data_IF_523338649556
#
_entry.id   IF_523338649556
#
_cell.length_a   1.000
_cell.length_b   1.000
_cell.length_c   1.000
_cell.angle_alpha   90.00
_cell.angle_beta   90.00
_cell.angle_gamma   90.00
#
_symmetry.space_group_name_H-M   'P 1'
#
loop_
_entity.id
_entity.type
_entity.pdbx_description
1 polymer ?
#
# COMPACT_ATOMS: atom_id res chain seq x y z
N UNK A 1 30.30 -4.59 8.85
CA UNK A 1 29.64 -5.30 9.83
C UNK A 1 28.20 -5.30 9.20
N UNK A 2 27.66 -6.14 7.73
CA UNK A 2 26.21 -6.44 7.33
C UNK A 2 25.81 -7.73 7.52
N UNK A 3 24.43 -7.59 8.88
CA UNK A 3 24.07 -9.21 8.92
C UNK A 3 22.42 -9.20 8.75
N UNK A 4 22.09 -10.32 7.89
CA UNK A 4 20.88 -10.75 8.26
C UNK A 4 19.54 -9.93 7.96
N UNK A 5 19.22 -9.72 6.37
CA UNK A 5 17.80 -9.90 6.14
C UNK A 5 17.31 -10.88 5.04
N UNK A 6 18.00 -11.23 4.31
CA UNK A 6 18.18 -11.86 2.71
C UNK A 6 17.79 -13.70 3.53
N UNK A 7 17.79 -13.98 5.19
CA UNK A 7 17.25 -15.30 5.29
C UNK A 7 15.88 -15.98 5.30
N UNK A 8 15.28 -14.37 5.89
CA UNK A 8 13.31 -15.44 5.74
C UNK A 8 12.96 -15.25 4.58
N UNK A 9 13.14 -13.87 3.49
CA UNK A 9 12.25 -14.26 1.74
C UNK A 9 12.87 -15.64 1.28
N UNK A 10 14.17 -16.09 1.46
CA UNK A 10 14.51 -17.00 1.02
C UNK A 10 13.76 -18.56 1.49
N UNK A 11 13.81 -18.36 2.80
CA UNK A 11 12.99 -19.37 3.58
C UNK A 11 11.41 -19.74 2.94
N UNK A 12 10.85 -18.34 3.05
CA UNK A 12 9.19 -18.40 2.16
C UNK A 12 9.20 -18.75 1.30
N UNK A 13 10.10 -18.41 0.21
CA UNK A 13 10.21 -19.38 -1.11
C UNK A 13 10.76 -20.64 -1.52
N UNK A 14 11.48 -21.31 -0.56
CA UNK A 14 12.14 -22.63 -0.20
C UNK A 14 10.86 -23.21 0.18
N UNK A 15 10.23 -22.81 1.16
CA UNK A 15 8.86 -23.41 1.93
C UNK A 15 7.18 -23.49 0.93
N UNK A 16 7.36 -22.68 0.27
CA UNK A 16 6.41 -22.84 -0.68
C UNK A 16 6.75 -23.56 -1.67
N UNK A 17 8.20 -23.49 -2.43
CA UNK A 17 8.52 -24.60 -3.09
C UNK A 17 8.17 -25.78 -2.75
N UNK A 18 8.63 -25.89 -1.70
CA UNK A 18 8.53 -27.75 -1.05
C UNK A 18 7.01 -28.19 -1.03
N UNK A 19 6.33 -26.90 -0.63
CA UNK A 19 4.70 -27.79 -0.06
C UNK A 19 4.11 -27.38 -1.14
N UNK A 20 4.26 -26.71 -2.50
CA UNK A 20 3.99 -26.90 -3.90
C UNK A 20 4.67 -28.63 -4.49
N UNK A 21 5.60 -29.14 -4.17
CA UNK A 21 5.69 -30.44 -4.18
C UNK A 21 5.32 -31.78 -3.41
N UNK A 22 4.71 -31.01 -2.23
CA UNK A 22 4.37 -32.04 -1.77
C UNK A 22 2.40 -32.26 -2.24
N UNK A 23 2.04 -31.34 -2.65
CA UNK A 23 0.69 -31.12 -3.03
C UNK A 23 0.72 -31.90 -4.68
N UNK A 24 1.57 -31.98 -5.44
CA UNK A 24 1.65 -32.75 -7.09
C UNK A 24 1.80 -33.61 -7.28
N UNK A 25 1.65 -34.89 -5.94
CA UNK A 25 2.22 -36.20 -5.67
C UNK A 25 3.09 -37.36 -6.69
N UNK A 26 3.59 -36.60 -7.51
CA UNK A 26 4.81 -36.73 -8.90
C UNK A 26 6.20 -37.25 -8.25
N UNK A 27 7.06 -38.28 -8.44
CA UNK A 27 8.08 -38.09 -8.09
C UNK A 27 9.17 -36.84 -8.82
N UNK A 28 9.64 -36.23 -8.24
CA UNK A 28 10.79 -35.30 -9.05
C UNK A 28 10.98 -34.09 -8.28
N UNK A 29 9.66 -33.24 -7.38
CA UNK A 29 9.59 -32.61 -6.28
C UNK A 29 10.06 -30.91 -6.27
N UNK A 30 10.51 -30.72 -5.74
CA UNK A 30 10.87 -29.27 -5.92
C UNK A 30 11.94 -28.57 -7.03
N UNK A 31 12.45 -29.44 -7.01
CA UNK A 31 13.42 -29.13 -8.43
C UNK A 31 12.56 -28.68 -10.01
N UNK A 32 11.70 -30.11 -9.96
CA UNK A 32 10.74 -29.44 -11.23
C UNK A 32 9.73 -28.58 -10.70
N UNK A 33 9.26 -27.74 -10.19
CA UNK A 33 8.44 -26.72 -9.53
C UNK A 33 9.04 -25.75 -9.90
N UNK A 34 10.93 -25.56 -9.34
CA UNK A 34 11.54 -24.48 -10.07
C UNK A 34 11.93 -24.50 -11.19
N UNK A 35 12.28 -25.91 -12.21
CA UNK A 35 12.44 -25.42 -13.71
C UNK A 35 11.43 -25.17 -14.04
N UNK A 36 9.85 -25.75 -13.96
CA UNK A 36 8.49 -24.99 -14.32
C UNK A 36 8.38 -23.34 -14.37
N UNK A 37 8.59 -22.69 -13.01
CA UNK A 37 8.73 -21.46 -12.51
C UNK A 37 9.99 -20.57 -13.57
N UNK A 38 10.81 -21.18 -13.88
CA UNK A 38 11.98 -20.47 -14.59
C UNK A 38 11.40 -20.50 -15.99
N UNK A 39 10.86 -21.68 -16.58
CA UNK A 39 10.19 -21.63 -17.90
C UNK A 39 9.20 -21.35 -18.05
N UNK A 40 8.73 -21.03 -17.23
CA UNK A 40 7.08 -20.22 -17.02
C UNK A 40 7.63 -18.57 -17.39
N UNK A 41 8.50 -17.97 -16.70
CA UNK A 41 8.76 -16.75 -15.84
C UNK A 41 9.50 -16.28 -17.56
N UNK A 42 10.37 -17.29 -18.18
CA UNK A 42 11.54 -16.68 -19.30
C UNK A 42 10.26 -16.43 -20.70
N UNK A 43 9.51 -16.97 -20.61
CA UNK A 43 8.38 -17.04 -21.37
C UNK A 43 7.26 -15.84 -21.53
N UNK A 44 6.57 -15.73 -20.46
CA UNK A 44 5.89 -14.54 -20.23
C UNK A 44 6.62 -13.19 -20.54
N UNK A 45 6.27 -12.35 -21.77
CA UNK A 45 6.52 -11.47 -21.79
C UNK A 45 5.41 -10.30 -20.89
N UNK A 46 5.75 -9.55 -19.99
CA UNK A 46 5.07 -8.98 -19.09
C UNK A 46 3.76 -8.29 -19.72
N UNK A 47 2.88 -8.45 -19.80
CA UNK A 47 1.60 -8.15 -20.72
C UNK A 47 1.04 -7.05 -19.59
N UNK A 48 2.07 -5.95 -18.91
CA UNK A 48 1.42 -4.96 -17.93
C UNK A 48 0.59 -4.13 -19.12
N UNK A 49 -0.65 -3.88 -18.49
CA UNK A 49 -1.42 -2.75 -19.07
C UNK A 49 -1.30 -1.55 -19.43
N UNK A 50 -0.76 -1.07 -20.92
CA UNK A 50 0.13 -0.45 -21.25
C UNK A 50 -0.10 1.10 -20.66
N UNK A 51 -1.11 1.49 -20.01
CA UNK A 51 -1.77 2.51 -19.73
C UNK A 51 -2.17 2.46 -18.60
N UNK A 52 -1.11 2.16 -17.57
CA UNK A 52 -1.90 2.33 -15.59
C UNK A 52 -1.85 4.15 -15.81
N UNK A 53 -2.70 4.73 -15.61
CA UNK A 53 -2.59 6.31 -14.58
C UNK A 53 -1.71 6.86 -14.15
N UNK A 54 -0.43 7.42 -14.81
CA UNK A 54 0.84 7.28 -13.87
C UNK A 54 1.10 8.17 -12.98
N UNK A 55 0.71 8.34 -12.35
CA UNK A 55 -0.16 8.89 -10.92
C UNK A 55 -1.14 8.43 -10.05
N UNK A 56 -0.99 8.73 -8.49
CA UNK A 56 -2.20 7.95 -7.54
C UNK A 56 -3.15 8.53 -7.84
N UNK A 57 -4.57 8.05 -7.21
CA UNK A 57 -5.43 8.66 -7.54
C UNK A 57 -6.42 9.34 -6.14
N UNK A 58 -6.31 8.73 -5.01
CA UNK A 58 -6.74 9.42 -3.87
C UNK A 58 -5.03 10.29 -3.76
N UNK A 59 -4.90 10.95 -2.81
CA UNK A 59 -3.53 11.98 -1.92
C UNK A 59 -4.68 12.14 -0.62
N UNK A 60 -3.85 11.67 0.45
CA UNK A 60 -3.91 11.93 1.62
C UNK A 60 -3.31 12.61 2.07
N UNK A 61 -3.65 13.75 3.03
CA UNK A 61 -2.31 14.97 3.30
C UNK A 61 -3.31 15.78 4.27
N UNK A 62 -1.97 15.95 5.13
CA UNK A 62 -1.97 17.07 6.32
C UNK A 62 -1.31 18.19 6.22
N UNK A 63 -1.94 19.43 6.81
CA UNK A 63 -0.95 20.96 6.90
C UNK A 63 -1.28 21.21 8.37
N UNK A 64 0.29 21.28 8.95
CA UNK A 64 0.37 22.00 10.48
C UNK A 64 0.05 22.98 10.02
N UNK A 65 -0.55 23.80 10.98
CA UNK A 65 -0.96 25.63 11.28
C UNK A 65 0.29 26.55 10.50
N UNK A 66 -0.36 27.20 9.71
CA UNK A 66 0.34 27.94 8.76
C UNK A 66 1.38 27.41 7.80
N UNK A 67 1.55 26.49 7.35
CA UNK A 67 2.05 26.07 6.76
C UNK A 67 1.87 25.40 5.05
N UNK A 68 2.29 24.55 4.38
CA UNK A 68 1.41 23.98 2.73
C UNK A 68 0.95 22.56 2.94
N UNK A 69 0.31 21.98 2.91
CA UNK A 69 -0.27 21.09 2.57
C UNK A 69 1.01 19.95 2.00
N UNK A 70 0.95 18.84 2.33
CA UNK A 70 2.09 17.65 2.14
C UNK A 70 1.64 16.46 1.97
N UNK A 71 1.69 15.81 1.03
CA UNK A 71 1.33 14.56 0.78
C UNK A 71 1.78 13.46 1.77
N UNK A 72 1.19 12.38 2.06
CA UNK A 72 1.99 11.53 3.45
C UNK A 72 0.86 10.36 3.25
N UNK A 73 0.12 10.22 2.17
CA UNK A 73 -0.23 9.07 1.77
C UNK A 73 -0.89 9.37 0.45
N UNK A 74 -0.78 7.55 -0.15
CA UNK A 74 -1.27 8.05 -1.82
C UNK A 74 -1.99 6.77 -2.36
N UNK A 75 -3.02 6.69 -3.18
CA UNK A 75 -3.83 5.43 -3.63
C UNK A 75 -3.81 5.19 -4.61
N UNK A 76 -3.79 4.45 -5.66
CA UNK A 76 -4.41 3.92 -6.62
C UNK A 76 -5.38 3.63 -6.94
N UNK A 77 -5.89 3.30 -8.55
CA UNK A 77 -6.85 2.94 -8.65
C UNK A 77 -7.51 1.75 -7.82
N UNK A 78 -6.86 0.46 -7.01
CA UNK A 78 -7.48 -0.71 -6.62
C UNK A 78 -7.85 -0.07 -5.04
N UNK A 79 -7.56 0.76 -4.23
CA UNK A 79 -7.68 1.44 -3.11
C UNK A 79 -8.70 2.45 -3.50
N UNK A 80 -9.53 2.48 -1.89
CA UNK A 80 -11.07 3.51 -1.60
C UNK A 80 -10.23 4.52 -0.80
N UNK A 81 -10.65 5.56 -0.77
CA UNK A 81 -10.52 7.17 -0.05
C UNK A 81 -10.07 6.50 1.12
N UNK A 82 -10.86 5.85 1.92
CA UNK A 82 -10.89 5.60 3.46
C UNK A 82 -9.50 4.63 3.76
N UNK A 83 -8.93 3.87 3.08
CA UNK A 83 -7.76 3.31 2.90
C UNK A 83 -6.51 4.30 3.09
N UNK A 84 -6.76 5.54 2.08
CA UNK A 84 -6.02 6.59 2.30
C UNK A 84 -6.07 7.34 3.40
N UNK A 85 -7.46 7.47 3.88
CA UNK A 85 -7.91 8.21 5.24
C UNK A 85 -7.33 7.60 6.56
N UNK A 86 -7.06 6.38 6.32
CA UNK A 86 -6.70 5.31 7.41
C UNK A 86 -4.93 5.59 7.76
N UNK A 87 -4.43 5.68 6.79
CA UNK A 87 -3.12 6.15 6.61
C UNK A 87 -2.39 7.60 7.55
N UNK A 88 -3.72 8.35 7.52
CA UNK A 88 -3.66 9.63 8.28
C UNK A 88 -3.54 9.77 9.91
N UNK A 89 -3.93 8.37 10.58
CA UNK A 89 -3.65 8.01 11.82
C UNK A 89 -2.92 8.44 12.79
N UNK A 90 -1.27 7.71 11.94
CA UNK A 90 -0.53 8.53 13.53
C UNK A 90 -0.36 9.73 12.87
N UNK A 91 -0.40 10.34 12.27
CA UNK A 91 -0.37 12.08 12.24
C UNK A 91 -1.67 12.80 12.64
N UNK A 92 -3.03 11.79 12.91
CA UNK A 92 -4.17 12.21 13.79
C UNK A 92 -3.67 12.41 15.07
N UNK A 93 -3.38 10.76 15.40
CA UNK A 93 -3.07 11.07 16.83
C UNK A 93 -2.05 12.01 17.40
N UNK A 94 -0.75 12.18 16.39
CA UNK A 94 0.08 13.17 17.02
C UNK A 94 -0.51 14.66 17.26
N UNK A 95 -1.62 14.98 16.48
CA UNK A 95 -2.03 16.13 16.41
C UNK A 95 -3.51 16.01 17.86
N UNK A 96 -3.20 14.85 18.78
CA UNK A 96 -4.06 14.70 20.06
C UNK A 96 -5.76 14.54 19.12
N UNK A 97 -5.57 13.84 18.61
CA UNK A 97 -7.33 13.61 18.17
C UNK A 97 -7.11 11.82 19.06
N UNK A 98 -8.39 12.09 20.00
CA UNK A 98 -8.54 11.04 20.54
C UNK A 98 -8.93 9.68 19.60
N UNK A 99 -8.56 8.66 20.31
CA UNK A 99 -8.25 7.02 19.34
C UNK A 99 -9.51 6.41 19.36
N UNK A 100 -10.65 6.65 20.45
CA UNK A 100 -12.15 6.78 20.08
C UNK A 100 -12.78 7.35 19.58
N UNK A 101 -12.33 8.35 19.09
CA UNK A 101 -13.21 9.20 17.44
C UNK A 101 -12.03 9.11 16.43
N UNK A 102 -11.26 8.82 16.25
CA UNK A 102 -10.18 8.72 14.81
C UNK A 102 -11.05 7.56 13.65
N UNK A 103 -12.03 6.28 14.17
CA UNK A 103 -12.43 5.80 12.92
C UNK A 103 -13.35 6.71 12.23
N UNK A 104 -14.12 7.56 13.00
CA UNK A 104 -15.28 8.67 12.60
C UNK A 104 -14.45 9.42 11.82
N UNK A 105 -13.70 10.07 11.87
CA UNK A 105 -12.62 10.73 11.68
C UNK A 105 -11.96 10.66 10.10
N UNK A 106 -11.56 9.29 10.10
CA UNK A 106 -11.77 8.65 8.63
C UNK A 106 -12.71 8.26 7.44
N UNK A 107 -13.70 8.23 8.40
CA UNK A 107 -14.95 8.07 7.55
C UNK A 107 -15.46 9.75 6.90
N UNK A 108 -15.05 10.70 7.73
CA UNK A 108 -15.33 12.24 7.52
C UNK A 108 -14.21 12.31 6.26
N UNK A 109 -13.32 11.84 6.50
CA UNK A 109 -11.50 12.40 5.48
C UNK A 109 -12.15 11.65 3.81
N UNK A 110 -12.74 10.43 4.49
CA UNK A 110 -13.50 9.47 3.23
C UNK A 110 -14.23 9.97 2.35
N UNK A 111 -15.05 10.94 2.79
CA UNK A 111 -16.18 11.58 2.04
C UNK A 111 -15.90 12.97 1.53
N UNK A 112 -14.45 13.19 1.63
CA UNK A 112 -13.81 14.52 1.76
C UNK A 112 -14.15 15.86 2.56
N UNK A 113 -14.19 15.36 3.91
CA UNK A 113 -14.40 16.28 4.59
C UNK A 113 -12.88 17.00 5.09
N UNK A 114 -11.97 17.96 5.38
CA UNK A 114 -11.63 19.07 5.75
C UNK A 114 -11.49 18.85 7.70
N UNK A 115 -10.11 18.08 7.85
CA UNK A 115 -10.25 18.03 9.65
C UNK A 115 -9.59 18.74 10.15
N UNK A 116 -9.66 19.54 11.42
CA UNK A 116 -9.08 20.29 12.08
C UNK A 116 -9.13 20.19 13.56
N UNK A 117 -7.77 19.84 13.62
CA UNK A 117 -7.27 19.74 15.40
C UNK A 117 -7.06 20.94 16.07
N UNK A 118 -7.26 20.74 17.46
CA UNK A 118 -7.22 22.25 18.45
C UNK A 118 -5.93 23.06 17.92
N UNK A 119 -4.77 22.33 17.57
CA UNK A 119 -3.60 22.89 17.28
C UNK A 119 -3.25 23.19 16.47
N UNK A 120 -4.19 23.32 15.11
CA UNK A 120 -4.55 23.90 14.24
C UNK A 120 -3.96 23.48 12.85
N UNK A 121 -3.81 21.91 13.25
CA UNK A 121 -3.46 20.80 12.13
C UNK A 121 -4.54 20.44 11.56
N UNK A 122 -4.41 20.53 10.02
CA UNK A 122 -5.61 20.16 9.19
C UNK A 122 -5.24 18.63 8.30
N UNK A 123 -6.35 17.88 7.99
CA UNK A 123 -6.62 16.64 7.48
C UNK A 123 -7.46 16.41 6.50
N UNK A 124 -6.91 16.50 5.35
CA UNK A 124 -7.70 15.77 4.01
C UNK A 124 -7.49 14.89 3.32
N UNK A 125 -8.62 14.15 2.00
CA UNK A 125 -8.33 13.28 1.50
C UNK A 125 -8.82 13.99 -0.07
N UNK A 126 -8.17 13.86 -0.84
CA UNK A 126 -8.61 14.69 -2.14
C UNK A 126 -8.55 13.31 -3.30
N UNK A 127 -9.05 13.31 -4.27
CA UNK A 127 -8.51 13.28 -5.42
C UNK A 127 -7.51 13.79 -5.89
N UNK A 128 -6.85 13.21 -6.71
CA UNK A 128 -5.16 13.45 -7.15
C UNK A 128 -5.14 14.45 -8.71
N UNK A 129 -5.41 15.81 -8.31
CA UNK A 129 -5.56 17.20 -9.34
C UNK A 129 -5.13 17.09 -10.80
N UNK A 130 -3.44 15.91 -10.79
CA UNK A 130 -3.25 15.90 -11.54
C UNK A 130 -3.32 15.06 -12.78
N UNK A 131 -4.82 14.32 -12.62
CA UNK A 131 -5.55 12.90 -12.96
C UNK A 131 -6.70 13.69 -13.83
N UNK A 132 -6.96 15.02 -13.22
CA UNK A 132 -8.51 15.87 -14.14
C UNK A 132 -8.15 16.13 -15.55
N UNK A 133 -7.02 16.07 -16.44
CA UNK A 133 -6.74 16.58 -17.53
C UNK A 133 -7.67 16.33 -18.68
#
# INVERSE_FOLDING_TARGET
>A
MYRDLHGEEIGYLIADLMHLADVDERPGGGLRAVLNAARYYGSEQPTWPVEQPTGPKYLGQFRPKGEEWITIAEGDDSVEPEDVAGLLWPQMQRADFRTGEILAHVQDLARGHVLVADNGTAFRVIENPARKG
#
